data_IF_911013714683
#
_entry.id   IF_911013714683
#
_cell.length_a   1.000
_cell.length_b   1.000
_cell.length_c   1.000
_cell.angle_alpha   90.00
_cell.angle_beta   90.00
_cell.angle_gamma   90.00
#
_symmetry.space_group_name_H-M   'P 1'
#
loop_
_entity.id
_entity.type
_entity.pdbx_description
1 polymer ?
#
# COMPACT_ATOMS: atom_id res chain seq x y z
N UNK A 1 11.11 13.58 -1.67
CA UNK A 1 12.08 13.56 -3.33
C UNK A 1 13.51 14.14 -2.85
N UNK A 2 13.84 13.59 -1.79
CA UNK A 2 15.13 13.41 -1.52
C UNK A 2 16.42 12.80 -1.72
N UNK A 3 15.80 11.86 -2.72
CA UNK A 3 17.25 10.92 -3.47
C UNK A 3 17.31 11.46 -4.79
N UNK A 4 16.82 12.62 -4.80
CA UNK A 4 17.01 13.55 -6.23
C UNK A 4 17.93 14.56 -6.05
N UNK A 5 18.90 14.72 -5.24
CA UNK A 5 19.34 16.12 -4.69
C UNK A 5 20.90 15.55 -4.29
N UNK A 6 21.43 15.40 -5.01
CA UNK A 6 23.08 15.16 -4.96
C UNK A 6 23.57 16.04 -3.85
N UNK A 7 23.76 15.15 -2.44
CA UNK A 7 24.37 16.25 -1.13
C UNK A 7 25.91 15.86 -0.98
N UNK A 8 26.70 16.45 -2.10
CA UNK A 8 27.72 16.69 -1.66
C UNK A 8 28.27 16.86 0.04
N UNK A 9 28.49 16.01 0.69
CA UNK A 9 29.57 15.79 2.07
C UNK A 9 30.93 16.59 2.17
N UNK A 10 31.25 17.53 2.22
CA UNK A 10 32.53 17.83 2.86
C UNK A 10 33.20 16.51 3.30
N UNK A 11 34.25 15.80 3.45
CA UNK A 11 34.87 14.88 4.10
C UNK A 11 35.83 15.87 5.01
N UNK A 12 36.14 15.23 6.37
CA UNK A 12 37.15 16.41 6.94
C UNK A 12 38.20 15.39 6.77
N UNK A 13 39.28 16.17 5.91
CA UNK A 13 40.93 15.38 5.31
C UNK A 13 41.49 16.01 4.60
N UNK A 14 42.62 16.64 4.24
CA UNK A 14 43.33 17.79 3.62
C UNK A 14 43.51 17.13 2.15
N UNK A 15 42.74 15.86 1.61
CA UNK A 15 42.81 15.50 0.78
C UNK A 15 41.52 14.26 0.30
N UNK A 16 40.32 14.64 0.13
CA UNK A 16 39.32 13.89 -0.08
C UNK A 16 38.03 14.16 -0.81
N UNK A 17 38.51 13.57 -2.27
CA UNK A 17 37.41 13.59 -3.50
C UNK A 17 35.97 13.30 -2.87
N UNK A 18 34.42 14.74 -3.28
CA UNK A 18 33.62 14.79 -3.14
C UNK A 18 32.86 13.38 -3.00
N UNK A 19 32.25 12.87 -2.01
CA UNK A 19 31.44 11.71 -2.09
C UNK A 19 29.66 11.61 -2.20
N UNK A 20 28.93 11.54 -3.01
CA UNK A 20 27.87 11.86 -3.27
C UNK A 20 27.02 10.75 -2.58
N UNK A 21 26.42 11.37 -1.39
CA UNK A 21 26.03 10.44 -0.37
C UNK A 21 24.19 10.50 -1.02
N UNK A 22 23.47 9.06 -1.46
CA UNK A 22 21.83 9.34 -1.63
C UNK A 22 21.36 9.31 0.07
N UNK A 23 20.82 10.24 0.35
CA UNK A 23 20.27 10.18 1.70
C UNK A 23 19.06 9.04 1.91
N UNK A 24 19.33 7.91 2.16
CA UNK A 24 18.08 6.95 2.78
C UNK A 24 17.02 7.57 3.44
N UNK A 25 15.82 8.06 3.13
CA UNK A 25 15.06 8.81 3.86
C UNK A 25 13.58 8.71 3.64
N UNK A 26 12.99 8.51 2.25
CA UNK A 26 11.96 8.83 1.72
C UNK A 26 11.23 7.16 1.99
N UNK A 27 10.74 7.48 3.02
CA UNK A 27 9.39 6.39 3.73
C UNK A 27 8.22 6.92 2.91
N UNK A 28 8.07 7.45 2.04
CA UNK A 28 6.57 8.21 1.56
C UNK A 28 6.31 6.78 0.52
N UNK A 29 7.32 6.06 -0.15
CA UNK A 29 6.78 5.07 -0.91
C UNK A 29 6.28 4.07 -0.53
N UNK A 30 6.54 3.78 0.52
CA UNK A 30 6.03 2.06 1.39
C UNK A 30 4.50 3.03 1.87
N UNK A 31 4.32 4.07 2.43
CA UNK A 31 3.14 4.69 2.89
C UNK A 31 1.96 4.86 1.97
N UNK A 32 2.36 5.10 0.69
CA UNK A 32 1.59 5.27 -0.61
C UNK A 32 1.25 3.98 -0.67
N UNK A 33 2.06 3.03 -0.41
CA UNK A 33 1.25 1.80 -0.67
C UNK A 33 0.24 1.46 -0.02
N UNK A 34 0.68 1.47 1.70
CA UNK A 34 -0.32 1.01 2.33
C UNK A 34 -1.68 1.91 2.28
N UNK A 35 -1.73 2.94 2.42
CA UNK A 35 -2.61 3.66 2.32
C UNK A 35 -3.52 3.66 1.05
N UNK A 36 -2.77 3.30 -0.15
CA UNK A 36 -4.05 2.50 -1.33
C UNK A 36 -4.65 1.50 -1.17
N UNK A 37 -3.53 0.51 -0.39
CA UNK A 37 -4.31 -0.84 -0.46
C UNK A 37 -5.48 -0.73 0.99
N UNK A 38 -5.33 -0.01 1.48
CA UNK A 38 -6.40 0.17 2.72
C UNK A 38 -7.66 0.74 2.62
N UNK A 39 -7.46 1.65 1.90
CA UNK A 39 -8.73 2.65 0.85
C UNK A 39 -9.17 1.40 -0.13
N UNK A 40 -8.85 0.94 -0.79
CA UNK A 40 -9.15 -0.55 -1.72
C UNK A 40 -10.08 -1.18 -0.73
N UNK A 41 -9.33 -1.76 0.45
CA UNK A 41 -10.03 -2.89 1.29
C UNK A 41 -11.17 -2.56 1.75
N UNK A 42 -11.38 -1.39 2.71
CA UNK A 42 -12.05 -0.37 3.26
C UNK A 42 -13.65 -0.61 2.11
N UNK A 43 -13.61 -0.08 1.01
CA UNK A 43 -14.28 0.02 0.09
C UNK A 43 -15.32 -1.67 -0.46
N UNK A 44 -13.91 -2.37 -0.51
CA UNK A 44 -14.49 -3.69 -0.67
C UNK A 44 -15.18 -4.35 0.56
N UNK A 45 -14.72 -4.15 1.62
CA UNK A 45 -15.92 -4.75 2.83
C UNK A 45 -17.01 -3.75 3.23
N UNK A 46 -16.93 -2.74 2.76
CA UNK A 46 -18.27 -1.97 3.12
C UNK A 46 -19.16 -2.87 1.43
N UNK A 47 -18.93 -2.84 0.65
CA UNK A 47 -19.40 -3.27 -0.50
C UNK A 47 -20.03 -5.05 -0.09
N UNK A 48 -19.33 -5.78 0.43
CA UNK A 48 -19.63 -7.18 0.73
C UNK A 48 -20.72 -7.07 1.56
N UNK A 49 -20.16 -6.12 2.70
CA UNK A 49 -21.47 -5.83 3.90
C UNK A 49 -22.81 -5.58 3.48
N UNK A 50 -22.62 -4.78 2.39
CA UNK A 50 -24.04 -4.04 1.91
C UNK A 50 -24.88 -5.03 1.09
N UNK A 51 -24.35 -5.72 0.71
CA UNK A 51 -24.96 -7.13 -0.80
C UNK A 51 -24.97 -8.27 0.28
N UNK A 52 -24.16 -8.46 1.52
CA UNK A 52 -24.63 -9.51 2.39
C UNK A 52 -26.12 -8.86 3.08
N UNK A 53 -26.24 -7.47 3.62
CA UNK A 53 -27.77 -6.96 4.04
C UNK A 53 -29.03 -6.98 3.24
N UNK A 54 -27.83 -6.58 1.43
CA UNK A 54 -29.61 -6.32 1.24
C UNK A 54 -30.12 -7.17 0.52
N UNK A 55 -29.58 -8.38 0.39
CA UNK A 55 -29.43 -9.47 -0.92
C UNK A 55 -29.38 -10.88 0.78
N UNK A 56 -29.95 -11.17 1.35
CA UNK A 56 -29.91 -12.50 2.33
C UNK A 56 -30.50 -13.40 1.13
N UNK A 57 -31.77 -13.19 0.45
CA UNK A 57 -32.11 -14.46 -0.02
C UNK A 57 -30.90 -15.06 -1.22
N UNK A 58 -30.39 -14.32 -1.28
CA UNK A 58 -29.10 -14.31 -2.89
C UNK A 58 -27.97 -15.11 -2.35
N UNK A 59 -27.51 -15.04 -1.16
CA UNK A 59 -26.94 -15.56 -0.07
C UNK A 59 -27.18 -16.91 0.05
N UNK A 60 -28.69 -16.97 0.29
CA UNK A 60 -29.04 -18.52 0.33
C UNK A 60 -29.01 -19.44 -0.60
N UNK A 61 -29.02 -18.91 -1.55
CA UNK A 61 -29.34 -19.49 -3.06
C UNK A 61 -27.58 -19.75 -3.60
N UNK A 62 -27.33 -18.50 -3.67
CA UNK A 62 -25.70 -18.73 -3.96
C UNK A 62 -24.30 -18.67 -3.44
N UNK A 63 -23.82 -20.34 -2.58
CA UNK A 63 -22.58 -20.47 -2.28
C UNK A 63 -21.32 -19.81 -3.62
N UNK A 64 -21.55 -19.49 -4.33
CA UNK A 64 -20.44 -18.76 -5.22
C UNK A 64 -20.07 -17.72 -4.73
N UNK A 65 -21.20 -16.12 -4.46
CA UNK A 65 -20.63 -15.04 -3.60
C UNK A 65 -19.65 -15.31 -2.46
N UNK A 66 -20.12 -15.76 -1.51
CA UNK A 66 -18.87 -16.12 -0.12
C UNK A 66 -17.94 -16.59 -0.39
N UNK A 67 -17.25 -17.54 -1.14
CA UNK A 67 -16.13 -18.19 -1.98
C UNK A 67 -15.46 -17.01 -2.43
N UNK A 68 -15.87 -16.25 -3.75
CA UNK A 68 -14.77 -15.46 -4.28
C UNK A 68 -15.02 -14.11 -3.16
N UNK A 69 -15.87 -13.81 -2.00
CA UNK A 69 -15.47 -12.81 -1.19
C UNK A 69 -14.66 -13.09 -0.24
N UNK A 70 -14.37 -14.59 -0.03
CA UNK A 70 -13.24 -15.05 0.90
C UNK A 70 -11.97 -14.88 -0.02
N UNK A 71 -12.12 -15.28 -1.75
CA UNK A 71 -10.68 -15.26 -2.39
C UNK A 71 -10.15 -13.69 -2.68
N UNK A 72 -11.34 -12.65 -2.58
CA UNK A 72 -10.70 -11.68 -2.33
C UNK A 72 -9.59 -11.07 -1.15
N UNK A 73 -10.68 -11.54 -0.35
CA UNK A 73 -10.07 -11.43 0.88
C UNK A 73 -8.16 -11.55 1.55
N UNK A 74 -8.20 -12.76 1.12
CA UNK A 74 -6.89 -13.86 0.83
C UNK A 74 -6.02 -12.89 -0.14
N UNK A 75 -6.36 -12.57 -0.97
CA UNK A 75 -5.62 -11.45 -1.93
C UNK A 75 -5.34 -10.23 -1.41
N UNK A 76 -5.54 -9.56 -1.01
CA UNK A 76 -5.33 -8.55 0.11
C UNK A 76 -4.36 -8.95 1.48
#
# INVERSE_FOLDING_TARGET
RLYQIPFEMPECGEEAEPRTLHLIGDFSAPAEFFVTLGVFTFFYTMAALVLYLRFHSLYAENKKLPITDFCVTVCF
#
